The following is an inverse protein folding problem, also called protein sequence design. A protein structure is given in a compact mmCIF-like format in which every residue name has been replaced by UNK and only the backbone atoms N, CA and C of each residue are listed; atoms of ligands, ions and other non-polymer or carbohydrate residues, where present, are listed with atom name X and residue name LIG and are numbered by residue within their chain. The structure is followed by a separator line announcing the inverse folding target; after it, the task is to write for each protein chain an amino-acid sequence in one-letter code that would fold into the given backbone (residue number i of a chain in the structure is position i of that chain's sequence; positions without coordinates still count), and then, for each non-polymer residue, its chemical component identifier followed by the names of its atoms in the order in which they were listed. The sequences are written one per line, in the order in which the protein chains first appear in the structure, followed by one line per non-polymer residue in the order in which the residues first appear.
data_IF_467669387591
#
_entry.id   IF_467669387591
#
_cell.length_a   1.000
_cell.length_b   1.000
_cell.length_c   1.000
_cell.angle_alpha   90.00
_cell.angle_beta   90.00
_cell.angle_gamma   90.00
#
_symmetry.space_group_name_H-M   'P 1'
#
loop_
_entity.id
_entity.type
_entity.pdbx_description
1 polymer ?
#
# COMPACT_ATOMS: atom_id res chain seq x y z
N UNK A 1 -27.05 -4.36 7.58
CA UNK A 1 -25.31 -4.45 8.61
C UNK A 1 -24.41 -3.71 8.00
N UNK A 2 -23.86 -3.63 6.59
CA UNK A 2 -22.98 -3.78 5.64
C UNK A 2 -22.35 -2.34 5.68
N UNK A 3 -22.77 -1.23 7.06
CA UNK A 3 -21.55 -0.30 7.06
C UNK A 3 -20.43 -0.13 7.89
N UNK A 4 -20.44 -1.57 8.99
CA UNK A 4 -19.87 -1.45 10.12
C UNK A 4 -18.38 -1.81 9.85
N UNK A 5 -17.69 -2.00 8.83
CA UNK A 5 -16.07 -2.45 8.96
C UNK A 5 -15.38 -1.61 8.05
N UNK A 6 -15.54 -0.82 7.19
CA UNK A 6 -15.78 0.63 6.86
C UNK A 6 -15.48 1.78 7.49
N UNK A 7 -16.18 1.46 8.58
CA UNK A 7 -16.46 2.44 9.92
C UNK A 7 -15.05 2.34 10.78
N UNK A 8 -14.98 1.04 10.89
CA UNK A 8 -14.07 1.13 11.78
C UNK A 8 -12.32 1.46 11.69
N UNK A 9 -12.05 1.19 10.44
CA UNK A 9 -11.12 1.47 10.37
C UNK A 9 -10.70 3.15 9.98
N UNK A 10 -11.58 3.62 9.56
CA UNK A 10 -11.85 4.85 9.27
C UNK A 10 -12.46 5.42 11.05
N UNK A 11 -12.80 4.78 11.59
CA UNK A 11 -13.37 5.55 12.78
C UNK A 11 -12.13 5.00 13.89
N UNK A 12 -11.52 4.32 13.65
CA UNK A 12 -10.00 4.30 14.69
C UNK A 12 -9.31 5.07 14.14
N UNK A 13 -8.62 5.62 12.56
CA UNK A 13 -7.95 6.44 12.29
C UNK A 13 -8.52 7.83 12.63
N UNK A 14 -9.94 8.37 12.64
CA UNK A 14 -10.52 9.08 13.13
C UNK A 14 -10.42 9.58 14.73
N UNK A 15 -10.77 8.41 15.49
CA UNK A 15 -10.35 8.88 16.87
C UNK A 15 -9.07 8.76 17.03
N UNK A 16 -7.91 8.30 16.56
CA UNK A 16 -6.60 8.72 16.07
C UNK A 16 -6.55 10.14 16.10
N UNK A 17 -6.95 10.63 14.99
CA UNK A 17 -6.96 12.25 14.45
C UNK A 17 -7.94 13.18 15.64
N UNK A 18 -8.96 12.71 16.18
CA UNK A 18 -9.31 13.36 17.27
C UNK A 18 -9.00 13.65 18.36
N UNK A 19 -8.27 12.44 18.95
CA UNK A 19 -7.29 12.61 20.19
C UNK A 19 -5.95 13.62 19.62
N UNK A 20 -5.60 13.42 18.15
CA UNK A 20 -4.20 14.14 18.08
C UNK A 20 -5.08 15.90 17.82
N UNK A 21 -6.07 16.21 17.29
CA UNK A 21 -6.71 17.70 17.59
C UNK A 21 -6.92 17.96 19.15
N UNK A 22 -7.43 17.19 19.89
CA UNK A 22 -7.44 17.80 21.41
C UNK A 22 -6.00 17.79 21.91
N UNK A 23 -4.85 17.29 21.79
CA UNK A 23 -4.24 17.29 22.19
C UNK A 23 -3.72 18.54 21.72
N UNK A 24 -3.28 18.52 20.01
CA UNK A 24 -3.00 19.88 19.25
C UNK A 24 -3.74 21.34 20.09
N UNK A 25 -5.10 20.96 20.61
CA UNK A 25 -5.81 22.23 20.97
C UNK A 25 -4.61 22.38 22.70
N UNK A 26 -4.92 21.61 23.29
CA UNK A 26 -4.22 21.70 24.73
C UNK A 26 -2.40 21.89 24.79
N UNK A 27 -1.53 21.69 23.37
CA UNK A 27 0.09 22.00 23.28
C UNK A 27 -0.21 23.34 22.73
N UNK A 28 -1.45 23.99 21.65
CA UNK A 28 -1.23 25.40 21.70
C UNK A 28 -2.06 26.42 22.79
N UNK A 29 -2.64 25.77 24.43
CA UNK A 29 -3.31 26.85 25.09
C UNK A 29 -2.00 26.35 26.26
N UNK A 30 -1.27 25.93 26.51
CA UNK A 30 -0.58 25.56 27.03
C UNK A 30 1.14 26.90 27.29
N UNK A 31 1.60 27.29 28.47
CA UNK A 31 1.96 28.46 28.59
C UNK A 31 3.36 28.05 28.09
N UNK A 32 3.90 28.62 27.03
CA UNK A 32 5.42 28.13 26.43
C UNK A 32 6.13 29.29 27.25
N UNK A 33 7.25 27.91 27.94
CA UNK A 33 8.12 28.26 28.61
C UNK A 33 9.42 28.73 27.48
N UNK A 34 9.87 29.94 28.17
CA UNK A 34 10.70 30.39 27.70
C UNK A 34 12.37 29.17 27.69
N UNK A 35 12.68 28.47 26.84
CA UNK A 35 13.55 27.50 26.51
C UNK A 35 14.49 28.69 25.79
N UNK A 36 15.52 29.19 27.16
CA UNK A 36 16.82 29.64 26.69
C UNK A 36 17.53 28.26 25.93
N UNK A 37 17.88 28.79 24.60
CA UNK A 37 18.97 28.04 24.21
C UNK A 37 20.26 28.38 23.95
N UNK A 38 21.01 28.09 25.30
CA UNK A 38 22.30 27.32 25.21
C UNK A 38 22.55 26.07 24.41
N UNK A 39 23.64 26.68 23.35
CA UNK A 39 24.32 26.24 22.18
C UNK A 39 24.88 24.86 22.29
N UNK A 40 23.90 23.47 22.51
CA UNK A 40 24.79 22.09 22.54
C UNK A 40 24.57 22.03 20.86
N UNK A 41 25.63 21.07 20.29
CA UNK A 41 25.17 20.88 19.04
C UNK A 41 24.47 19.41 19.25
N UNK A 42 22.79 19.66 19.17
CA UNK A 42 22.71 18.38 19.22
C UNK A 42 22.80 16.99 17.89
N UNK A 43 23.44 16.47 18.58
CA UNK A 43 23.75 14.78 17.69
C UNK A 43 22.72 14.33 17.03
N UNK A 44 21.76 14.78 15.89
CA UNK A 44 20.78 14.25 15.81
C UNK A 44 21.05 12.51 15.57
N UNK A 45 20.54 11.31 16.44
CA UNK A 45 20.61 10.10 15.63
C UNK A 45 20.64 9.96 14.18
N UNK A 46 21.67 9.29 13.87
CA UNK A 46 21.93 9.06 11.95
C UNK A 46 20.76 9.19 11.42
N UNK A 47 20.81 10.03 10.80
CA UNK A 47 19.70 10.04 9.37
C UNK A 47 19.87 8.70 8.80
N UNK A 48 19.06 8.29 7.99
CA UNK A 48 19.44 7.05 7.49
C UNK A 48 19.55 7.84 6.02
N UNK A 49 20.61 8.27 5.70
CA UNK A 49 20.50 8.82 4.50
C UNK A 49 20.75 8.16 3.80
N UNK A 50 20.77 6.68 4.01
CA UNK A 50 21.33 5.24 2.63
C UNK A 50 19.15 4.90 2.49
N UNK A 51 18.52 5.37 3.08
CA UNK A 51 17.32 4.83 2.72
C UNK A 51 16.89 5.18 1.08
N UNK A 52 16.61 3.72 0.52
CA UNK A 52 16.35 3.54 -0.69
C UNK A 52 15.02 3.90 -1.66
N UNK A 53 14.28 4.01 -0.06
CA UNK A 53 12.86 4.24 -0.52
C UNK A 53 12.49 5.77 -0.51
N UNK A 54 13.87 6.82 -0.37
CA UNK A 54 13.43 8.43 -0.41
C UNK A 54 14.26 8.43 -1.65
N UNK A 55 13.48 8.74 -2.44
CA UNK A 55 13.41 9.18 -3.81
C UNK A 55 13.20 10.31 -4.68
N UNK A 56 12.19 11.01 -3.83
CA UNK A 56 11.85 12.84 -4.44
C UNK A 56 13.16 13.55 -5.03
N UNK A 57 14.20 13.21 -4.71
CA UNK A 57 15.27 13.85 -5.05
C UNK A 57 16.14 13.59 -6.00
N UNK A 58 15.84 12.51 -6.71
CA UNK A 58 16.38 11.55 -7.50
C UNK A 58 16.22 11.02 -8.77
N UNK A 59 15.35 9.89 -8.62
CA UNK A 59 14.04 9.51 -9.47
C UNK A 59 12.93 10.05 -9.31
N UNK A 60 12.34 10.99 -8.60
CA UNK A 60 10.92 11.86 -8.37
C UNK A 60 10.18 10.84 -7.83
N UNK A 61 9.69 10.14 -8.43
CA UNK A 61 8.23 9.22 -7.65
C UNK A 61 8.23 7.81 -7.82
N UNK A 62 7.96 6.85 -7.20
CA UNK A 62 7.90 5.80 -7.07
C UNK A 62 6.66 5.33 -7.05
N UNK A 63 5.74 4.68 -8.36
CA UNK A 63 4.24 4.15 -8.73
C UNK A 63 4.36 2.86 -8.26
N UNK A 64 3.17 2.90 -7.44
CA UNK A 64 2.59 2.16 -6.88
C UNK A 64 1.34 1.62 -7.86
N UNK A 65 1.38 0.12 -8.05
CA UNK A 65 -0.24 -0.42 -8.27
C UNK A 65 -0.72 -1.04 -7.26
N UNK A 66 -1.89 -0.17 -6.42
CA UNK A 66 -2.42 -0.65 -5.43
C UNK A 66 -3.48 -1.76 -5.66
N UNK A 67 -2.88 -2.51 -4.80
CA UNK A 67 -3.75 -4.10 -5.44
C UNK A 67 -3.33 -4.98 -6.76
N UNK A 68 -2.31 -4.27 -7.28
CA UNK A 68 -2.22 -4.58 -8.47
C UNK A 68 -2.71 -3.57 -9.81
N UNK A 69 -3.74 -2.48 -9.13
CA UNK A 69 -4.63 -1.47 -9.79
C UNK A 69 -5.86 -2.00 -10.25
N UNK A 70 -6.60 -1.81 -9.07
CA UNK A 70 -8.31 -2.37 -9.34
C UNK A 70 -9.00 -1.39 -9.67
N UNK A 71 -8.67 -1.03 -10.95
CA UNK A 71 -9.16 0.00 -11.63
C UNK A 71 -9.50 -0.42 -13.24
N UNK A 72 -8.09 -0.94 -13.41
CA UNK A 72 -8.20 -1.50 -14.85
C UNK A 72 -9.02 -3.16 -14.69
N UNK A 73 -7.80 -3.76 -13.71
CA UNK A 73 -8.55 -5.50 -13.64
C UNK A 73 -9.09 -6.11 -12.16
N UNK A 74 -9.46 -6.69 -12.05
CA UNK A 74 -9.70 -7.35 -10.70
C UNK A 74 -8.77 -7.18 -9.76
N UNK A 75 -8.51 -6.35 -8.63
CA UNK A 75 -7.99 -6.63 -7.66
C UNK A 75 -7.45 -7.72 -6.71
N UNK A 76 -6.00 -7.82 -6.77
CA UNK A 76 -4.92 -8.90 -6.17
C UNK A 76 -5.55 -10.14 -7.14
N UNK A 77 -5.03 -10.14 -8.36
CA UNK A 77 -5.36 -11.13 -9.65
C UNK A 77 -4.31 -11.48 -10.17
N UNK A 78 -3.89 -12.71 -10.57
CA UNK A 78 -2.87 -12.43 -11.72
C UNK A 78 -3.27 -11.57 -12.84
N UNK A 79 -4.56 -11.58 -13.42
CA UNK A 79 -4.24 -11.19 -14.39
C UNK A 79 -4.34 -9.46 -14.08
N UNK A 80 -4.92 -8.71 -12.92
CA UNK A 80 -4.01 -7.34 -13.17
C UNK A 80 -2.82 -7.13 -12.65
N UNK A 81 -1.68 -8.46 -12.09
CA UNK A 81 -0.81 -8.29 -12.67
C UNK A 81 -0.13 -8.51 -13.41
N UNK A 82 -0.18 -9.11 -14.33
CA UNK A 82 0.10 -9.44 -15.65
C UNK A 82 -0.27 -7.81 -16.27
N UNK A 83 -0.96 -7.35 -15.97
CA UNK A 83 -1.57 -6.12 -16.91
C UNK A 83 -0.32 -5.17 -16.31
N UNK A 84 -0.15 -5.09 -15.23
CA UNK A 84 0.59 -4.39 -14.37
C UNK A 84 2.58 -4.57 -14.88
N UNK A 85 2.88 -5.92 -14.98
CA UNK A 85 3.88 -6.73 -15.79
C UNK A 85 4.07 -6.04 -16.75
N UNK A 86 3.25 -5.95 -18.16
CA UNK A 86 2.95 -5.78 -19.76
C UNK A 86 2.98 -3.81 -19.73
N UNK A 87 2.79 -3.26 -18.83
CA UNK A 87 2.54 -1.53 -18.42
C UNK A 87 3.35 -0.89 -19.40
N UNK A 88 4.29 -1.31 -19.50
CA UNK A 88 5.70 -0.14 -20.28
C UNK A 88 4.80 -0.70 -21.97
N UNK A 89 4.70 -1.69 -22.49
CA UNK A 89 4.02 -2.04 -23.60
C UNK A 89 2.60 -1.12 -24.14
N UNK A 90 2.14 -0.93 -22.50
CA UNK A 90 1.15 0.03 -23.10
C UNK A 90 1.11 1.26 -22.59
N UNK A 91 2.65 1.76 -22.63
CA UNK A 91 2.78 3.10 -22.69
C UNK A 91 2.77 3.51 -21.36
N UNK A 92 2.35 2.68 -20.42
CA UNK A 92 2.60 3.89 -18.93
C UNK A 92 4.17 2.63 -17.96
N UNK A 93 4.21 3.30 -17.04
CA UNK A 93 5.20 2.16 -16.17
C UNK A 93 4.95 2.43 -14.79
N UNK A 94 5.11 1.05 -13.74
CA UNK A 94 4.85 0.63 -12.34
C UNK A 94 6.04 0.51 -11.89
N UNK A 95 6.36 0.67 -10.89
CA UNK A 95 8.06 0.84 -10.31
C UNK A 95 7.30 -0.35 -9.03
N UNK A 96 6.45 -0.25 -8.30
CA UNK A 96 6.16 -0.90 -6.96
C UNK A 96 4.76 -1.81 -7.32
N UNK A 97 4.54 -3.17 -6.85
CA UNK A 97 3.61 -3.92 -7.03
C UNK A 97 3.35 -4.30 -5.76
N UNK A 98 1.78 -3.56 -5.16
CA UNK A 98 1.27 -3.65 -3.82
C UNK A 98 0.46 -4.54 -3.50
N UNK A 99 0.52 -5.41 -2.33
CA UNK A 99 -0.30 -6.44 -2.36
C UNK A 99 -0.82 -6.83 -0.82
N UNK A 100 -1.95 -7.47 -0.68
CA UNK A 100 -2.56 -7.85 0.90
C UNK A 100 -2.44 -8.79 0.71
N UNK A 101 -2.20 -9.68 2.08
CA UNK A 101 -2.02 -10.86 2.12
C UNK A 101 -2.83 -11.47 3.36
N UNK A 102 -3.37 -12.75 3.09
CA UNK A 102 -3.79 -13.31 4.03
C UNK A 102 -3.42 -15.44 4.35
N UNK A 103 -3.49 -15.85 5.00
CA UNK A 103 -2.66 -17.27 5.28
C UNK A 103 -4.59 -18.20 5.23
N UNK A 104 -4.20 -18.96 4.31
CA UNK A 104 -4.99 -20.21 4.47
C UNK A 104 -5.05 -21.36 5.53
N UNK A 105 -6.01 -22.11 5.45
CA UNK A 105 -6.09 -23.15 6.74
C UNK A 105 -4.73 -24.12 6.20
N UNK A 106 -4.29 -23.98 5.15
CA UNK A 106 -3.32 -25.48 4.61
C UNK A 106 -1.65 -24.25 4.56
N UNK A 107 -2.10 -23.56 5.20
CA UNK A 107 -0.86 -22.05 5.11
C UNK A 107 -0.30 -21.63 4.15
N UNK A 108 -1.07 -21.21 2.73
CA UNK A 108 -0.77 -20.98 1.66
C UNK A 108 -1.15 -19.44 2.07
N UNK A 109 0.34 -18.55 1.38
CA UNK A 109 0.06 -17.14 1.55
C UNK A 109 -0.52 -16.57 0.19
N UNK A 110 -2.11 -16.18 0.31
CA UNK A 110 -2.78 -16.16 -1.00
C UNK A 110 -2.98 -14.52 -0.83
N UNK A 111 -3.52 -13.50 -2.42
CA UNK A 111 -3.51 -11.88 -2.29
C UNK A 111 -5.13 -12.20 -2.02
N UNK A 112 -5.49 -11.31 -1.11
CA UNK A 112 -6.43 -10.81 -0.35
C UNK A 112 -6.76 -9.81 -0.04
N UNK A 113 -7.65 -8.79 0.04
CA UNK A 113 -7.57 -7.86 0.70
C UNK A 113 -8.32 -7.64 2.37
N UNK A 114 -9.91 -8.35 2.15
CA UNK A 114 -11.13 -8.03 2.80
C UNK A 114 -11.06 -9.39 3.90
N UNK A 115 -11.25 -9.41 5.05
CA UNK A 115 -11.43 -10.54 6.06
C UNK A 115 -11.86 -11.55 5.50
N UNK A 116 -12.95 -11.78 4.46
CA UNK A 116 -13.54 -12.73 3.52
C UNK A 116 -13.47 -12.21 2.41
N UNK A 117 -14.11 -13.74 1.62
CA UNK A 117 -14.32 -13.61 0.11
C UNK A 117 -15.58 -13.25 -0.10
N UNK A 118 -16.08 -12.50 0.29
CA UNK A 118 -17.61 -11.79 0.01
C UNK A 118 -17.51 -10.88 -1.17
N UNK A 119 -16.99 -9.47 -0.95
CA UNK A 119 -16.75 -8.56 -2.08
C UNK A 119 -16.25 -8.85 -3.08
N UNK A 120 -15.52 -9.43 -3.80
CA UNK A 120 -14.41 -9.80 -4.76
C UNK A 120 -14.72 -10.58 -5.48
N UNK A 121 -15.22 -12.05 -4.80
CA UNK A 121 -15.54 -13.12 -5.12
C UNK A 121 -16.81 -13.55 -5.71
N UNK A 122 -17.46 -14.56 -5.79
CA UNK A 122 -18.54 -15.62 -6.18
C UNK A 122 -18.63 -16.76 -4.69
N UNK A 123 -17.98 -16.49 -3.74
CA UNK A 123 -18.01 -16.84 -2.28
C UNK A 123 -18.99 -17.49 -1.68
N UNK A 124 -20.05 -16.61 -1.58
CA UNK A 124 -21.59 -16.89 -1.33
C UNK A 124 -22.58 -17.66 -2.10
N UNK A 125 -22.14 -17.93 -3.23
CA UNK A 125 -23.08 -18.69 -4.48
C UNK A 125 -22.53 -20.15 -4.33
N UNK A 126 -20.78 -20.00 -4.13
CA UNK A 126 -20.04 -21.22 -3.94
C UNK A 126 -20.53 -21.97 -2.59
N UNK A 127 -20.37 -21.57 -1.75
CA UNK A 127 -20.27 -21.66 -0.49
C UNK A 127 -21.18 -21.79 0.42
N UNK A 128 -22.83 -20.96 -0.18
CA UNK A 128 -23.90 -20.90 0.45
C UNK A 128 -24.10 -19.89 1.91
N UNK A 129 -23.21 -19.50 1.63
CA UNK A 129 -22.71 -18.43 3.26
C UNK A 129 -21.91 -17.61 3.14
N UNK A 130 -22.31 -16.42 3.58
CA UNK A 130 -21.66 -15.05 3.99
C UNK A 130 -20.28 -14.70 5.06
N UNK A 131 -18.99 -14.58 5.06
CA UNK A 131 -17.77 -14.34 5.86
C UNK A 131 -17.36 -15.53 6.34
N UNK A 132 -16.73 -16.30 4.92
CA UNK A 132 -15.83 -17.15 4.85
C UNK A 132 -14.55 -16.66 4.72
N UNK A 133 -13.70 -17.48 5.94
CA UNK A 133 -12.61 -16.43 6.27
C UNK A 133 -11.27 -17.25 5.80
N UNK A 134 -10.19 -16.85 5.07
CA UNK A 134 -9.11 -17.41 4.39
C UNK A 134 -8.64 -18.78 5.13
N UNK A 135 -8.54 -18.63 6.44
CA UNK A 135 -8.30 -19.83 7.31
C UNK A 135 -9.29 -20.83 7.64
N UNK A 136 -10.23 -20.48 6.94
CA UNK A 136 -11.52 -22.06 7.20
C UNK A 136 -11.60 -22.31 6.09
N UNK A 137 -10.55 -22.55 5.03
CA UNK A 137 -10.59 -23.22 3.66
C UNK A 137 -8.90 -23.62 3.06
N UNK A 138 -8.85 -24.37 2.41
CA UNK A 138 -7.63 -25.38 2.05
C UNK A 138 -7.52 -24.49 0.17
N UNK A 139 -5.96 -24.16 -0.04
CA UNK A 139 -6.29 -23.26 -1.21
C UNK A 139 -6.59 -23.96 -2.65
N UNK A 140 -6.78 -25.16 -2.46
CA UNK A 140 -7.69 -26.22 -3.28
C UNK A 140 -9.54 -25.87 -3.36
N UNK A 141 -9.91 -25.54 -2.41
CA UNK A 141 -10.92 -25.05 -2.23
C UNK A 141 -11.20 -23.63 -2.73
N UNK A 142 -10.38 -22.76 -2.82
CA UNK A 142 -10.22 -21.10 -2.71
C UNK A 142 -10.12 -21.39 -4.39
N UNK A 143 -9.35 -21.97 -4.77
CA UNK A 143 -9.02 -22.10 -6.25
C UNK A 143 -10.39 -22.25 -7.44
N UNK A 144 -11.15 -22.63 -6.60
CA UNK A 144 -13.12 -22.70 -7.33
C UNK A 144 -13.46 -21.62 -7.10
N UNK A 145 -12.91 -20.51 -6.63
CA UNK A 145 -13.76 -19.17 -6.68
C UNK A 145 -13.02 -18.74 -7.79
N UNK A 146 -14.15 -17.34 -8.11
CA UNK A 146 -14.26 -16.26 -9.43
C UNK A 146 -13.02 -14.87 -8.31
N UNK A 147 -12.37 -14.89 -8.39
CA UNK A 147 -11.93 -13.48 -7.97
C UNK A 147 -12.07 -12.29 -8.75
N UNK A 148 -12.55 -12.07 -10.02
CA UNK A 148 -13.47 -11.26 -10.63
C UNK A 148 -14.43 -10.94 -10.73
N UNK A 149 -15.58 -11.81 -10.14
CA UNK A 149 -16.85 -12.16 -10.04
C UNK A 149 -17.62 -10.82 -10.22
N UNK A 150 -17.48 -9.73 -9.07
CA UNK A 150 -17.70 -8.46 -8.93
C UNK A 150 -17.94 -7.73 -9.77
N UNK A 151 -16.04 -7.44 -10.76
CA UNK A 151 -15.48 -6.56 -11.25
C UNK A 151 -16.47 -6.18 -12.71
N UNK A 152 -16.23 -5.39 -12.65
CA UNK A 152 -15.79 -3.72 -12.51
C UNK A 152 -16.80 -3.48 -10.78
N UNK A 153 -15.94 -3.13 -9.62
CA UNK A 153 -16.50 -2.48 -8.93
C UNK A 153 -16.25 -1.05 -8.15
N UNK A 154 -17.14 -0.10 -7.85
CA UNK A 154 -16.20 0.93 -7.29
C UNK A 154 -16.72 0.70 -5.19
N UNK A 155 -15.22 0.97 -5.05
CA UNK A 155 -15.10 0.99 -3.58
C UNK A 155 -15.61 1.66 -2.86
N UNK A 156 -16.51 0.56 -1.82
CA UNK A 156 -17.31 0.83 -0.86
C UNK A 156 -18.88 1.37 -1.32
N UNK A 157 -19.36 0.81 -3.02
CA UNK A 157 -20.52 1.05 -3.50
C UNK A 157 -21.00 -0.24 -3.31
N UNK A 158 -22.74 -0.47 -3.79
CA UNK A 158 -23.16 -0.94 -4.01
C UNK A 158 -22.65 -2.19 -5.51
N UNK A 159 -22.71 -3.73 -5.28
CA UNK A 159 -22.43 -4.07 -6.79
C UNK A 159 -23.53 -4.07 -7.34
N UNK A 160 -22.94 -3.80 -8.78
CA UNK A 160 -24.05 -3.32 -10.02
C UNK A 160 -24.39 -4.85 -10.55
N UNK A 161 -25.19 -5.26 -10.41
CA UNK A 161 -25.12 -7.06 -11.28
C UNK A 161 -24.70 -7.29 -12.62
N UNK A 162 -25.57 -5.96 -13.33
CA UNK A 162 -25.30 -5.41 -14.66
C UNK A 162 -24.36 -5.56 -15.26
N UNK A 163 -23.15 -5.10 -14.52
CA UNK A 163 -22.40 -4.61 -15.31
C UNK A 163 -20.72 -5.91 -14.92
N UNK A 164 -21.08 -6.83 -14.25
CA UNK A 164 -20.06 -7.87 -14.03
C UNK A 164 -19.76 -7.94 -15.35
N UNK A 165 -17.90 -7.93 -15.77
CA UNK A 165 -17.28 -8.22 -17.42
C UNK A 165 -16.72 -10.09 -16.82
N UNK A 166 -16.40 -10.27 -15.64
CA UNK A 166 -16.17 -11.82 -15.71
C UNK A 166 -17.22 -12.58 -14.81
N UNK A 167 -18.30 -12.46 -14.91
CA UNK A 167 -19.51 -13.53 -14.00
C UNK A 167 -19.24 -14.90 -14.39
N UNK A 168 -18.97 -15.32 -15.74
CA UNK A 168 -18.48 -16.51 -16.11
C UNK A 168 -17.37 -16.88 -16.64
N UNK A 169 -16.37 -17.98 -15.46
CA UNK A 169 -15.31 -17.79 -16.02
C UNK A 169 -15.07 -18.84 -17.35
N UNK A 170 -16.16 -19.79 -17.55
CA UNK A 170 -16.38 -20.74 -18.59
C UNK A 170 -16.40 -19.88 -20.59
N UNK A 171 -16.67 -18.91 -20.00
CA UNK A 171 -17.23 -17.59 -21.45
C UNK A 171 -15.76 -17.52 -21.99
N UNK A 172 -14.55 -17.85 -21.16
CA UNK A 172 -13.28 -16.98 -21.06
C UNK A 172 -12.62 -18.23 -22.02
N UNK A 173 -10.98 -17.61 -22.28
CA UNK A 173 -10.00 -18.31 -22.67
C UNK A 173 -9.64 -19.11 -21.20
N UNK A 174 -9.29 -20.46 -21.64
CA UNK A 174 -8.28 -21.19 -19.70
C UNK A 174 -7.91 -20.22 -19.21
N UNK A 175 -6.50 -19.47 -19.94
CA UNK A 175 -5.51 -19.02 -19.49
C UNK A 175 -6.10 -17.87 -18.65
N UNK A 176 -6.86 -16.94 -19.45
CA UNK A 176 -7.71 -15.80 -18.93
C UNK A 176 -8.76 -16.24 -17.36
N UNK A 177 -9.37 -17.22 -18.09
CA UNK A 177 -10.22 -18.08 -16.55
C UNK A 177 -9.51 -18.32 -15.32
N UNK A 178 -7.72 -18.84 -15.64
CA UNK A 178 -7.18 -18.98 -14.62
C UNK A 178 -6.65 -17.69 -13.72
N UNK A 179 -6.31 -16.96 -15.04
CA UNK A 179 -5.48 -15.46 -14.49
C UNK A 179 -6.73 -14.60 -13.40
N UNK A 180 -8.42 -15.49 -13.20
CA UNK A 180 -9.22 -14.44 -12.47
C UNK A 180 -9.48 -15.20 -11.52
N UNK A 181 -8.37 -16.47 -11.20
CA UNK A 181 -8.82 -17.28 -9.61
C UNK A 181 -7.76 -17.05 -8.63
N UNK A 182 -7.81 -17.55 -7.33
CA UNK A 182 -6.86 -16.99 -6.05
C UNK A 182 -5.61 -17.15 -6.99
N UNK A 183 -4.46 -16.03 -6.70
CA UNK A 183 -3.22 -16.48 -6.86
C UNK A 183 -2.17 -16.23 -5.34
N UNK A 184 -1.54 -17.10 -5.28
CA UNK A 184 -0.34 -17.15 -3.86
C UNK A 184 0.62 -15.76 -4.43
N UNK A 185 1.22 -15.89 -3.20
CA UNK A 185 2.42 -14.73 -3.35
C UNK A 185 3.74 -15.71 -3.98
N UNK A 186 3.90 -16.86 -3.71
CA UNK A 186 4.95 -17.30 -5.00
C UNK A 186 4.64 -16.97 -6.24
N UNK A 187 3.46 -17.49 -6.50
CA UNK A 187 3.33 -17.62 -7.94
C UNK A 187 3.59 -16.35 -8.67
N UNK A 188 3.10 -15.10 -7.93
CA UNK A 188 3.56 -13.75 -7.86
C UNK A 188 4.86 -13.85 -8.25
N UNK A 189 5.78 -13.90 -7.27
CA UNK A 189 7.02 -13.52 -7.24
C UNK A 189 7.67 -13.64 -8.53
N UNK A 190 6.98 -15.18 -8.97
CA UNK A 190 7.85 -15.90 -10.06
C UNK A 190 7.29 -15.26 -11.06
N UNK A 191 6.31 -14.68 -11.13
CA UNK A 191 5.72 -13.94 -12.62
C UNK A 191 6.53 -12.96 -12.68
N UNK A 192 6.64 -12.03 -11.78
CA UNK A 192 7.10 -10.28 -11.62
C UNK A 192 9.04 -10.62 -11.66
N UNK A 193 9.37 -11.71 -11.50
CA UNK A 193 10.97 -11.56 -11.39
C UNK A 193 10.96 -12.45 -12.84
N UNK A 194 10.54 -13.02 -13.38
CA UNK A 194 10.66 -13.36 -14.62
C UNK A 194 10.08 -12.24 -15.97
N UNK A 195 9.44 -11.23 -15.45
CA UNK A 195 9.16 -10.24 -16.42
C UNK A 195 9.80 -9.00 -16.93
N UNK A 196 11.26 -9.28 -16.37
CA UNK A 196 12.66 -8.67 -17.56
C UNK A 196 12.40 -7.05 -16.63
N UNK A 197 12.34 -6.82 -16.09
CA UNK A 197 11.93 -5.55 -15.16
C UNK A 197 12.13 -5.34 -13.78
N UNK A 198 13.12 -5.52 -12.95
CA UNK A 198 13.11 -5.01 -11.75
C UNK A 198 12.13 -4.50 -10.86
N UNK A 199 11.11 -4.96 -9.95
CA UNK A 199 10.02 -4.46 -9.47
C UNK A 199 10.50 -4.33 -8.10
N UNK A 200 9.59 -3.26 -7.29
CA UNK A 200 10.12 -3.26 -5.49
C UNK A 200 8.47 -4.01 -5.60
N UNK A 201 8.12 -4.36 -3.77
CA UNK A 201 6.87 -4.74 -3.86
C UNK A 201 6.44 -3.69 -2.06
N UNK A 202 5.53 -3.40 -1.98
CA UNK A 202 4.66 -3.58 -0.99
C UNK A 202 3.99 -4.22 -0.51
N UNK A 203 4.35 -5.19 0.57
CA UNK A 203 3.20 -6.48 1.17
C UNK A 203 2.65 -6.36 2.74
N UNK A 204 1.28 -6.03 2.55
CA UNK A 204 0.78 -5.82 4.13
C UNK A 204 0.07 -7.41 4.45
N UNK A 205 0.96 -7.70 5.65
CA UNK A 205 -0.11 -8.89 6.53
C UNK A 205 -1.24 -8.25 7.20
N UNK A 206 -2.82 -8.91 6.83
CA UNK A 206 -4.12 -8.62 6.80
C UNK A 206 -4.17 -9.39 8.19
N UNK A 207 -3.72 -10.55 8.35
CA UNK A 207 -4.14 -11.17 9.93
C UNK A 207 -3.38 -11.13 10.87
N UNK A 208 -3.68 -11.57 12.01
CA UNK A 208 -3.63 -10.92 13.54
C UNK A 208 -3.35 -12.24 14.48
N UNK A 209 -2.28 -11.61 15.68
CA UNK A 209 -1.90 -13.06 16.61
C UNK A 209 -1.16 -13.97 16.05
N UNK A 210 -1.20 -15.43 16.58
CA UNK A 210 -0.46 -16.32 15.84
C UNK A 210 -0.58 -16.44 14.57
N UNK A 211 -1.99 -16.38 13.96
CA UNK A 211 -1.71 -17.00 12.25
C UNK A 211 -1.10 -15.79 11.04
N UNK A 212 -1.32 -14.39 11.94
CA UNK A 212 -0.72 -12.69 11.20
C UNK A 212 1.00 -13.39 11.45
N UNK A 213 1.29 -13.71 12.73
CA UNK A 213 2.59 -14.11 13.28
C UNK A 213 3.40 -15.13 12.24
N UNK A 214 2.81 -15.96 11.68
CA UNK A 214 2.78 -17.42 10.86
C UNK A 214 3.05 -17.11 9.59
N UNK A 215 2.24 -15.50 9.36
CA UNK A 215 2.47 -15.14 8.42
C UNK A 215 3.21 -14.63 8.00
N UNK A 216 3.82 -13.26 8.77
CA UNK A 216 5.26 -13.20 8.92
C UNK A 216 6.44 -13.73 8.57
N UNK A 217 6.11 -14.78 9.44
CA UNK A 217 7.41 -16.20 8.79
C UNK A 217 7.38 -16.23 7.52
N UNK A 218 6.61 -16.83 7.19
CA UNK A 218 6.19 -17.15 5.92
C UNK A 218 6.62 -16.13 4.40
N UNK A 219 6.43 -14.78 4.45
CA UNK A 219 6.97 -13.78 3.96
C UNK A 219 7.88 -13.78 3.94
N UNK A 220 8.62 -13.91 5.22
CA UNK A 220 10.10 -13.34 5.18
C UNK A 220 11.03 -14.81 5.01
N UNK A 221 10.82 -15.81 4.92
CA UNK A 221 10.92 -16.89 4.41
C UNK A 221 11.19 -17.29 2.69
N UNK A 222 9.90 -16.56 2.10
CA UNK A 222 10.02 -16.25 0.75
C UNK A 222 11.00 -15.20 0.24
N UNK A 223 10.70 -14.28 1.14
CA UNK A 223 11.72 -13.04 0.64
C UNK A 223 13.47 -13.61 0.82
N UNK A 224 13.61 -14.34 1.98
CA UNK A 224 14.98 -15.09 1.87
C UNK A 224 15.36 -15.64 0.41
N UNK A 225 14.21 -16.50 0.28
CA UNK A 225 14.19 -17.65 -1.04
C UNK A 225 14.77 -16.88 -2.22
N UNK A 226 13.80 -15.69 -2.64
CA UNK A 226 14.13 -14.93 -3.73
C UNK A 226 15.05 -14.00 -3.68
N UNK A 227 16.05 -13.90 -2.42
CA UNK A 227 16.61 -12.64 -1.70
C UNK A 227 16.24 -10.82 -2.74
N UNK A 228 14.85 -10.86 -1.82
CA UNK A 228 14.20 -9.57 -2.00
C UNK A 228 14.45 -8.94 -0.98
N UNK A 229 15.14 -8.96 -0.02
CA UNK A 229 14.61 -8.29 1.49
C UNK A 229 15.16 -6.10 0.57
N UNK A 230 15.92 -6.30 -0.18
CA UNK A 230 15.99 -4.84 -0.51
C UNK A 230 14.85 -4.30 -1.39
N UNK A 231 13.86 -5.08 -1.92
CA UNK A 231 13.03 -5.06 -2.75
C UNK A 231 11.53 -4.76 -2.02
N UNK A 232 11.45 -5.20 -0.81
CA UNK A 232 10.39 -5.60 -0.26
C UNK A 232 9.81 -4.70 1.06
N UNK A 233 9.01 -3.36 1.06
CA UNK A 233 8.56 -3.41 2.19
C UNK A 233 7.33 -3.57 2.95
N UNK A 234 7.80 -4.64 4.16
CA UNK A 234 6.46 -4.63 4.78
C UNK A 234 5.54 -4.11 5.41
N UNK A 235 4.45 -4.00 5.49
CA UNK A 235 3.55 -3.64 6.34
C UNK A 235 2.12 -4.14 7.18
N UNK A 236 1.86 -3.65 8.20
CA UNK A 236 0.43 -4.11 8.82
C UNK A 236 -0.04 -3.23 9.68
N UNK A 237 -1.66 -3.16 9.93
CA UNK A 237 -2.45 -2.64 10.80
C UNK A 237 -2.06 -2.72 12.35
N UNK A 238 -1.96 -4.03 12.62
CA UNK A 238 -2.06 -4.92 13.44
C UNK A 238 -0.31 -4.83 14.44
N UNK A 239 -0.53 -4.18 15.24
CA UNK A 239 0.97 -3.31 16.22
C UNK A 239 1.75 -4.89 16.48
N UNK A 240 0.60 -6.04 17.13
CA UNK A 240 1.80 -7.55 17.47
C UNK A 240 2.45 -7.95 16.44
N UNK A 241 1.42 -7.74 15.15
CA UNK A 241 2.68 -8.10 14.36
C UNK A 241 3.63 -7.23 13.36
N UNK A 242 3.43 -5.92 13.62
CA UNK A 242 5.04 -5.04 13.51
C UNK A 242 5.82 -5.15 14.61
N UNK A 243 5.26 -5.14 15.88
CA UNK A 243 6.70 -5.83 16.92
C UNK A 243 7.25 -7.37 16.69
N UNK A 244 6.50 -8.11 15.46
CA UNK A 244 6.80 -9.39 15.34
C UNK A 244 7.91 -9.38 14.55
N UNK A 245 7.74 -8.58 13.36
CA UNK A 245 8.98 -8.31 11.78
C UNK A 245 9.98 -7.65 12.65
N UNK A 246 9.77 -6.97 14.13
CA UNK A 246 11.43 -6.22 14.31
C UNK A 246 11.94 -7.28 14.80
N UNK A 247 11.04 -8.46 16.18
CA UNK A 247 12.08 -9.39 16.19
C UNK A 247 12.36 -9.52 15.52
N UNK A 248 11.79 -10.54 14.40
CA UNK A 248 12.43 -11.00 13.20
C UNK A 248 13.42 -10.19 12.64
N UNK A 249 13.54 -9.04 13.08
CA UNK A 249 14.57 -8.16 12.43
C UNK A 249 15.50 -8.33 12.80
N UNK A 250 15.78 -8.32 14.01
CA UNK A 250 17.03 -8.01 15.14
C UNK A 250 17.49 -9.55 15.41
N UNK A 251 16.47 -10.54 15.24
CA UNK A 251 16.77 -11.36 15.67
C UNK A 251 17.22 -13.07 14.81
N UNK A 252 16.87 -13.16 13.60
CA UNK A 252 16.60 -13.89 12.67
C UNK A 252 17.95 -13.07 11.20
N UNK A 253 16.97 -11.90 11.05
CA UNK A 253 17.30 -11.31 9.52
C UNK A 253 18.28 -10.02 9.89
N UNK A 254 18.96 -9.82 10.79
CA UNK A 254 20.13 -8.84 11.08
C UNK A 254 20.31 -7.54 10.28
N UNK A 255 18.66 -6.92 10.84
CA UNK A 255 18.50 -5.46 9.51
C UNK A 255 17.64 -5.59 8.57
N UNK A 256 17.87 -6.77 7.92
CA UNK A 256 17.49 -6.55 6.69
C UNK A 256 15.97 -6.65 5.81
N UNK A 257 15.42 -6.44 6.85
CA UNK A 257 13.60 -6.13 6.80
C UNK A 257 13.19 -4.68 6.99
N UNK A 258 12.82 -4.29 6.13
CA UNK A 258 12.28 -2.62 5.44
C UNK A 258 10.77 -2.92 6.10
N UNK A 259 10.56 -2.28 6.55
CA UNK A 259 8.74 -2.20 7.12
C UNK A 259 8.51 -0.90 7.39
N UNK A 260 6.81 -0.64 6.85
CA UNK A 260 5.97 1.17 7.27
C UNK A 260 6.05 0.64 8.65
N UNK A 261 5.90 2.01 9.07
CA UNK A 261 5.55 2.78 10.50
C UNK A 261 4.09 2.52 10.83
N UNK A 262 3.75 1.66 12.03
CA UNK A 262 2.82 1.03 12.37
C UNK A 262 1.67 2.22 13.28
N UNK A 263 0.68 2.01 13.16
CA UNK A 263 -0.41 3.85 13.59
C UNK A 263 -0.03 4.33 14.74
N UNK A 264 0.72 3.96 15.91
CA UNK A 264 0.97 4.92 17.12
C UNK A 264 2.47 4.89 16.63
N UNK A 265 3.22 4.87 15.59
CA UNK A 265 4.80 5.25 15.16
C UNK A 265 4.22 6.22 14.67
N UNK A 266 2.91 6.44 13.23
CA UNK A 266 2.54 7.37 12.63
C UNK A 266 1.81 8.62 13.63
N UNK A 267 1.14 8.35 14.71
CA UNK A 267 0.68 9.02 15.49
C UNK A 267 2.27 10.09 16.27
N UNK A 268 2.86 8.94 16.88
CA UNK A 268 3.92 9.43 17.27
C UNK A 268 5.16 10.67 16.58
N UNK A 269 5.30 10.27 15.02
CA UNK A 269 6.10 11.31 14.08
C UNK A 269 5.34 12.55 13.94
N UNK A 270 3.69 12.13 13.95
CA UNK A 270 3.08 13.58 13.30
C UNK A 270 2.51 14.44 14.89
N UNK A 271 3.00 13.99 16.05
CA UNK A 271 2.87 14.53 17.18
C UNK A 271 4.32 15.39 17.59
N UNK A 272 5.09 14.50 17.35
CA UNK A 272 6.58 15.09 17.71
C UNK A 272 7.05 16.27 16.32
N UNK A 273 6.10 16.14 14.99
CA UNK A 273 6.31 17.28 14.36
C UNK A 273 5.61 18.59 14.66
N UNK A 274 4.60 18.18 14.98
CA UNK A 274 3.66 19.44 15.61
C UNK A 274 4.23 20.12 17.05
N UNK A 275 5.05 19.42 17.37
CA UNK A 275 5.53 20.10 19.01
C UNK A 275 6.79 20.40 18.62
N UNK A 276 7.03 20.60 17.47
CA UNK A 276 9.20 20.51 16.70
C UNK A 276 10.02 19.88 17.78
N UNK A 277 9.68 18.73 17.99
CA UNK A 277 10.34 17.57 18.77
C UNK A 277 10.81 16.82 17.58
N UNK A 278 12.64 16.25 18.63
CA UNK A 278 13.26 15.15 18.12
C UNK A 278 12.01 14.26 18.30
N UNK A 279 12.50 13.11 16.72
CA UNK A 279 11.89 11.99 16.83
C UNK A 279 12.27 10.98 17.63
N UNK A 280 13.62 10.71 17.94
CA UNK A 280 14.30 10.10 18.24
C UNK A 280 14.93 8.87 17.60
N UNK A 281 15.38 7.74 17.66
CA UNK A 281 15.77 6.35 16.67
C UNK A 281 14.05 5.95 16.38
N UNK A 282 13.97 5.32 14.90
CA UNK A 282 12.53 5.16 14.63
C UNK A 282 13.40 3.45 13.93
N UNK A 283 12.93 2.57 13.92
CA UNK A 283 12.87 1.45 13.40
C UNK A 283 12.04 0.86 12.21
N UNK A 284 11.08 1.71 11.44
CA UNK A 284 10.96 1.85 10.26
C UNK A 284 11.34 2.95 9.39
N UNK A 285 11.26 2.26 8.06
CA UNK A 285 12.02 3.09 6.68
C UNK A 285 10.85 4.01 6.06
N UNK A 286 9.91 3.61 6.66
CA UNK A 286 8.16 4.26 5.71
C UNK A 286 7.28 4.33 6.55
N UNK A 287 6.51 5.73 5.94
CA UNK A 287 5.33 6.45 6.22
C UNK A 287 4.80 5.62 5.24
N UNK A 288 3.41 4.66 5.58
CA UNK A 288 2.38 4.59 4.57
C UNK A 288 0.88 4.77 5.18
N UNK A 289 0.72 6.51 4.43
CA UNK A 289 -0.38 6.96 5.09
C UNK A 289 -1.51 7.39 4.49
N UNK A 290 -2.47 7.35 4.53
CA UNK A 290 -3.67 8.11 3.88
C UNK A 290 -3.82 9.52 3.55
N UNK A 291 -3.89 9.74 2.52
CA UNK A 291 -4.23 11.12 2.42
C UNK A 291 -5.70 11.60 2.33
N UNK A 292 -6.20 12.64 2.77
CA UNK A 292 -7.59 13.46 2.77
C UNK A 292 -7.49 14.88 2.73
N UNK A 293 -8.20 15.15 1.70
CA UNK A 293 -8.57 16.55 1.58
C UNK A 293 -9.00 17.66 2.66
N UNK A 294 -10.09 16.83 3.45
CA UNK A 294 -10.43 17.60 4.95
C UNK A 294 -9.10 17.56 5.90
N UNK A 295 -7.80 17.08 5.57
CA UNK A 295 -7.05 16.95 6.48
C UNK A 295 -5.31 16.96 5.98
N UNK A 296 -5.33 17.99 5.14
CA UNK A 296 -3.81 17.28 4.73
C UNK A 296 -2.78 17.87 4.99
N UNK A 297 -2.44 17.76 6.23
CA UNK A 297 -1.35 17.93 7.09
C UNK A 297 -0.51 17.03 6.70
N UNK A 298 -1.14 15.70 6.66
CA UNK A 298 -0.09 14.67 6.50
C UNK A 298 0.96 14.98 5.37
N UNK A 299 0.38 15.14 3.75
CA UNK A 299 1.19 15.02 2.67
C UNK A 299 1.29 16.57 2.70
N UNK A 300 1.53 17.60 3.81
CA UNK A 300 2.17 18.88 3.57
C UNK A 300 3.69 18.93 3.03
N UNK A 301 4.15 19.79 2.37
CA UNK A 301 5.50 19.58 2.11
C UNK A 301 6.44 19.57 3.79
N UNK A 302 6.18 20.30 4.48
CA UNK A 302 6.58 20.80 5.71
C UNK A 302 6.72 19.58 6.86
N UNK A 303 5.53 18.44 6.36
CA UNK A 303 5.64 17.05 6.91
C UNK A 303 6.55 16.14 6.72
N UNK A 304 6.60 15.94 5.08
CA UNK A 304 7.07 15.52 4.37
C UNK A 304 8.59 15.54 4.22
N UNK A 305 9.51 17.12 4.42
CA UNK A 305 10.56 17.21 4.36
C UNK A 305 11.29 17.08 5.99
N UNK A 306 10.32 17.04 7.16
CA UNK A 306 10.20 16.66 8.27
C UNK A 306 10.66 14.98 8.45
N UNK A 307 9.67 14.28 7.91
CA UNK A 307 9.84 12.87 7.99
C UNK A 307 11.45 12.61 7.42
N UNK A 308 11.90 12.74 6.21
CA UNK A 308 12.98 13.03 5.33
C UNK A 308 14.30 13.00 6.16
N UNK A 309 13.83 14.72 7.16
CA UNK A 309 14.89 14.48 7.64
C UNK A 309 15.44 13.72 8.80
N UNK A 310 14.75 12.47 9.00
CA UNK A 310 14.63 11.15 9.76
C UNK A 310 15.46 9.93 9.15
N UNK A 311 15.29 10.70 7.46
CA UNK A 311 15.59 9.19 6.86
C UNK A 311 14.06 8.16 6.63
N UNK A 312 13.41 8.52 6.73
CA UNK A 312 12.03 7.86 6.83
C UNK A 312 11.19 8.34 5.13
N UNK A 313 10.85 7.60 4.68
CA UNK A 313 10.21 8.18 3.09
C UNK A 313 8.66 8.35 3.46
N UNK A 314 7.81 8.83 2.45
CA UNK A 314 5.97 8.74 2.33
C UNK A 314 5.77 8.60 1.37
N UNK A 315 4.91 7.45 1.71
CA UNK A 315 4.03 6.88 0.65
C UNK A 315 2.71 7.25 1.21
N UNK A 316 2.04 7.35 -0.38
CA UNK A 316 0.28 8.00 0.16
C UNK A 316 -0.52 7.06 -0.43
N UNK A 317 -1.24 6.32 -0.01
CA UNK A 317 -2.45 5.43 -0.11
C UNK A 317 -3.37 5.87 0.14
N UNK A 318 -4.98 5.74 -0.60
CA UNK A 318 -5.03 5.47 -1.77
C UNK A 318 -5.11 6.49 -3.04
N UNK A 319 -4.92 6.61 -3.72
CA UNK A 319 -5.13 8.14 -4.12
C UNK A 319 -5.69 7.74 -5.98
N UNK A 320 -6.71 8.30 -5.95
CA UNK A 320 -7.17 8.29 -7.38
C UNK A 320 -7.51 9.09 -8.16
N UNK A 321 -7.13 10.23 -7.63
CA UNK A 321 -7.46 11.35 -7.90
C UNK A 321 -6.44 12.70 -8.44
N UNK A 322 -6.06 13.10 -9.81
CA UNK A 322 -5.19 13.36 -10.83
C UNK A 322 -4.81 14.75 -9.49
N UNK A 323 -5.73 15.44 -8.98
CA UNK A 323 -5.37 16.75 -8.24
C UNK A 323 -4.48 16.97 -7.27
N UNK A 324 -4.95 14.92 -6.09
CA UNK A 324 -4.23 14.43 -4.89
C UNK A 324 -2.85 14.42 -5.11
N UNK A 325 -2.79 13.40 -6.73
CA UNK A 325 -1.64 12.70 -7.29
C UNK A 325 -0.39 14.16 -7.35
N UNK A 326 -0.83 15.23 -8.16
CA UNK A 326 0.13 16.81 -8.46
C UNK A 326 0.39 17.31 -6.93
N UNK A 327 -0.54 17.14 -6.31
CA UNK A 327 -0.05 18.26 -4.92
C UNK A 327 0.60 16.80 -4.18
N UNK A 328 0.33 15.86 -4.15
CA UNK A 328 1.58 15.30 -3.06
C UNK A 328 3.39 14.89 -3.80
N UNK A 329 2.79 14.92 -5.18
CA UNK A 329 4.18 15.08 -5.87
C UNK A 329 5.08 16.08 -5.94
N UNK A 330 4.40 17.43 -5.99
CA UNK A 330 4.78 18.49 -5.72
C UNK A 330 5.60 18.90 -4.41
N UNK A 331 4.56 18.33 -2.92
CA UNK A 331 5.16 18.21 -2.39
C UNK A 331 6.60 17.57 -1.64
N UNK A 332 6.49 16.56 -2.57
CA UNK A 332 8.11 15.38 -2.54
C UNK A 332 7.32 14.27 -1.95
N UNK A 333 6.32 13.85 -2.29
CA UNK A 333 6.07 12.64 -1.65
C UNK A 333 6.73 11.29 -2.60
N UNK A 334 8.06 10.43 -1.77
CA UNK A 334 8.33 8.90 -2.51
C UNK A 334 7.67 8.04 -3.46
N UNK A 335 6.50 8.00 -2.92
CA UNK A 335 5.61 6.77 -3.22
C UNK A 335 4.08 7.25 -3.25
N UNK A 336 3.49 6.79 -4.69
CA UNK A 336 2.29 7.23 -4.49
C UNK A 336 1.22 5.38 -4.73
N UNK A 337 0.47 5.38 -4.18
CA UNK A 337 -0.18 3.97 -4.58
C UNK A 337 -1.84 4.32 -5.08
N UNK A 338 -2.31 4.03 -5.92
CA UNK A 338 -3.22 4.30 -6.82
C UNK A 338 -3.80 2.97 -7.27
N UNK A 339 -5.11 2.77 -7.52
CA UNK A 339 -5.89 1.80 -8.20
C UNK A 339 -5.79 2.52 -9.51
N UNK A 340 -5.52 3.10 -10.35
CA UNK A 340 -5.00 3.36 -11.62
C UNK A 340 -3.62 4.21 -11.92
N UNK A 341 -2.93 3.28 -11.64
CA UNK A 341 -1.76 2.94 -11.84
C UNK A 341 -1.49 3.91 -13.63
N UNK A 342 -2.04 3.70 -14.28
CA UNK A 342 -2.16 4.26 -15.43
C UNK A 342 -1.94 6.03 -15.34
N UNK A 343 -3.00 6.25 -14.66
CA UNK A 343 -3.50 7.72 -14.68
C UNK A 343 -1.88 8.69 -13.24
N UNK A 344 -2.08 7.69 -12.42
CA UNK A 344 -0.68 8.31 -11.68
C UNK A 344 0.84 8.50 -12.81
N UNK A 345 1.09 7.78 -13.63
CA UNK A 345 2.09 7.52 -14.86
C UNK A 345 1.72 8.58 -15.67
N UNK A 346 0.55 9.24 -16.00
CA UNK A 346 0.40 10.03 -16.83
C UNK A 346 0.53 11.91 -15.94
N UNK A 347 0.23 11.57 -14.56
CA UNK A 347 0.14 12.77 -14.37
C UNK A 347 1.61 13.30 -13.12
N UNK A 348 2.14 12.24 -13.21
CA UNK A 348 4.47 12.20 -12.77
C UNK A 348 4.28 12.99 -13.71
N UNK A 349 4.45 12.30 -15.05
CA UNK A 349 5.28 12.54 -16.40
C UNK A 349 4.46 14.30 -16.41
N UNK A 350 3.34 14.51 -16.79
CA UNK A 350 3.44 15.76 -16.40
C UNK A 350 3.82 17.15 -15.44
N UNK A 351 3.83 16.51 -14.14
CA UNK A 351 4.09 17.42 -13.29
C UNK A 351 5.84 17.44 -13.31
N UNK A 352 6.35 16.06 -13.69
CA UNK A 352 8.08 16.02 -13.82
C UNK A 352 8.43 16.70 -15.03
N UNK A 353 7.96 16.49 -16.53
CA UNK A 353 8.21 17.34 -17.40
C UNK A 353 7.47 19.15 -18.28
N UNK A 354 6.49 19.54 -17.32
CA UNK A 354 5.72 20.46 -17.68
C UNK A 354 4.78 20.00 -19.09
N UNK A 355 4.48 21.07 -19.74
CA UNK A 355 3.20 20.82 -19.89
C UNK A 355 3.97 20.96 -21.86
N UNK A 356 4.90 19.77 -22.04
CA UNK A 356 6.02 19.65 -23.09
C UNK A 356 5.71 18.88 -23.95
N UNK A 357 4.17 18.04 -23.49
CA UNK A 357 3.58 17.45 -24.70
C UNK A 357 2.04 18.01 -24.38
N UNK A 358 1.83 18.83 -25.81
CA UNK A 358 0.61 19.13 -25.95
C UNK A 358 0.16 18.05 -27.33
N UNK A 359 -0.83 17.47 -27.29
CA UNK A 359 -1.14 16.30 -28.42
C UNK A 359 -0.91 17.14 -29.61
N UNK A 360 -0.52 16.60 -30.47
CA UNK A 360 -0.70 17.25 -31.54
C UNK A 360 -2.09 17.49 -32.33
N UNK A 361 -2.36 18.61 -32.52
CA UNK A 361 -3.59 18.87 -32.91
C UNK A 361 -4.07 17.61 -34.19
N UNK A 362 -4.45 16.81 -34.63
CA UNK A 362 -5.04 16.70 -35.73
C UNK A 362 -5.27 17.45 -37.20
N UNK A 363 -4.02 17.05 -37.71
CA UNK A 363 -3.80 17.99 -38.89
C UNK A 363 -5.37 17.91 -39.86
N UNK A 364 -6.02 18.55 -40.03
CA UNK A 364 -7.25 18.86 -40.88
C UNK A 364 -6.96 18.06 -42.51
N UNK A 365 -7.10 16.72 -42.61
CA UNK A 365 -7.21 16.41 -44.08
C UNK A 365 -7.55 16.87 -45.64
N UNK A 366 -6.23 17.16 -45.91
CA UNK A 366 -7.20 18.26 -46.91
C UNK A 366 -7.80 16.66 -48.19
#
# INVERSE_FOLDING_TARGET
MKKSIFKITAFSIIAVLVVALSVTAFALTAPRGNVTTTGDSVSYAKTNNDNPYIVYNTTGLLRSAHRAGGVQDPENTMKAIKTCLNSMNEGYDVDILEFDLHLTKDNELILLHDENFDRTTNSVEVWGREGVLPRDKDLAEIKELNFGYWFPYERGSVQVEDKRIYKDLNALPVDEANDLRVVTLEEVIVAAENAGKQYRYIIEIKDKGSVGKYAAQQLCALMEKYNMFDKVVVGTFNGDISDYFDYLNANVYNGKINRSAGILEVLKIFLSYLMNRDLGTVKYNVLQIPYMNWFPFLGSKSFIDYAHKYGIACQFWTINEASQMETLIKNGADCIMSDNPKLLYEVANRVKYGNMVQPAEPQPQQ
#
